data_IF_621801901727
#
_entry.id   IF_621801901727
#
_cell.length_a   1.000
_cell.length_b   1.000
_cell.length_c   1.000
_cell.angle_alpha   90.00
_cell.angle_beta   90.00
_cell.angle_gamma   90.00
#
_symmetry.space_group_name_H-M   'P 1'
#
loop_
_entity.id
_entity.type
_entity.pdbx_description
1 polymer ?
#
# COMPACT_ATOMS: atom_id res chain seq x y z
N UNK A 1 -32.94 20.53 9.98
CA UNK A 1 -32.05 20.60 9.16
C UNK A 1 -30.23 20.14 9.36
N UNK A 2 -29.67 19.03 9.81
CA UNK A 2 -28.71 18.96 10.63
C UNK A 2 -27.92 19.93 9.98
N UNK A 3 -26.98 20.88 10.79
CA UNK A 3 -26.05 22.03 10.69
C UNK A 3 -24.50 21.25 9.95
N UNK A 4 -24.31 20.17 10.98
CA UNK A 4 -23.46 19.15 10.78
C UNK A 4 -22.99 18.44 9.20
N UNK A 5 -23.87 18.04 8.33
CA UNK A 5 -23.06 18.34 6.90
C UNK A 5 -22.65 19.24 5.98
N UNK A 6 -22.78 20.35 6.55
CA UNK A 6 -22.53 21.81 5.63
C UNK A 6 -21.32 22.67 6.57
N UNK A 7 -20.81 22.02 7.68
CA UNK A 7 -20.00 22.80 8.73
C UNK A 7 -18.49 22.63 7.85
N UNK A 8 -17.68 23.80 7.72
CA UNK A 8 -16.56 23.81 8.31
C UNK A 8 -15.80 24.46 9.36
N UNK A 9 -15.50 23.62 9.62
CA UNK A 9 -14.09 23.83 11.15
C UNK A 9 -12.96 23.76 11.03
N UNK A 10 -11.99 25.05 11.41
CA UNK A 10 -11.19 24.87 11.90
C UNK A 10 -10.19 25.26 13.38
N UNK A 11 -9.13 24.84 13.76
CA UNK A 11 -8.68 25.33 14.90
C UNK A 11 -7.71 26.36 14.66
N UNK A 12 -7.78 27.52 15.70
CA UNK A 12 -6.75 28.25 16.29
C UNK A 12 -6.11 28.69 17.23
N UNK A 13 -5.64 29.89 17.51
CA UNK A 13 -5.20 30.01 19.29
C UNK A 13 -5.79 29.53 20.30
N UNK A 14 -6.45 28.55 20.64
CA UNK A 14 -7.62 27.85 21.63
C UNK A 14 -8.68 27.71 21.17
N UNK A 15 -9.25 28.48 19.93
CA UNK A 15 -10.01 28.43 19.35
C UNK A 15 -10.61 27.25 18.47
N UNK A 16 -11.94 26.72 18.64
CA UNK A 16 -12.56 26.40 17.00
C UNK A 16 -13.74 27.32 16.30
N UNK A 17 -13.28 27.41 15.25
CA UNK A 17 -14.05 28.28 14.40
C UNK A 17 -15.17 27.55 13.68
N UNK A 18 -16.50 27.65 13.44
CA UNK A 18 -17.28 27.07 12.62
C UNK A 18 -17.91 28.36 11.43
N UNK A 19 -17.99 27.66 10.40
CA UNK A 19 -18.72 28.29 9.08
C UNK A 19 -19.61 27.47 8.50
N UNK A 20 -20.84 27.65 8.23
CA UNK A 20 -21.74 26.97 6.94
C UNK A 20 -21.51 27.51 5.78
N UNK A 21 -20.55 26.48 4.59
CA UNK A 21 -19.98 26.19 3.63
C UNK A 21 -21.45 26.98 2.27
N UNK A 22 -22.59 26.62 2.82
CA UNK A 22 -23.62 27.28 1.86
C UNK A 22 -24.12 28.90 1.72
N UNK A 23 -24.13 29.61 2.88
CA UNK A 23 -23.43 30.75 3.23
C UNK A 23 -22.14 31.00 3.29
N UNK A 24 -21.65 31.12 3.48
CA UNK A 24 -20.10 31.20 3.70
C UNK A 24 -19.83 32.42 4.99
N UNK A 25 -20.69 32.04 5.90
CA UNK A 25 -20.80 32.83 6.83
C UNK A 25 -19.75 32.50 8.44
N UNK A 26 -19.61 32.59 9.07
CA UNK A 26 -18.94 32.19 10.61
C UNK A 26 -20.65 31.89 10.91
N UNK A 27 -20.52 30.87 11.50
CA UNK A 27 -21.89 30.63 11.86
C UNK A 27 -21.83 29.80 13.97
N UNK A 28 -20.89 29.80 14.39
CA UNK A 28 -20.09 29.38 15.68
C UNK A 28 -18.34 29.31 15.89
N UNK A 29 -18.30 29.36 17.48
CA UNK A 29 -17.20 29.70 18.19
C UNK A 29 -16.78 29.01 19.18
N UNK A 30 -15.95 28.07 19.13
CA UNK A 30 -15.42 27.59 21.14
C UNK A 30 -14.44 28.33 21.33
N UNK A 31 -14.70 29.04 22.43
CA UNK A 31 -13.72 29.74 22.74
C UNK A 31 -12.62 29.70 23.63
N UNK A 32 -13.11 28.88 24.82
CA UNK A 32 -12.39 28.15 25.98
C UNK A 32 -12.23 26.63 25.97
N UNK A 33 -12.34 26.36 24.92
CA UNK A 33 -12.29 24.71 24.73
C UNK A 33 -10.31 23.99 24.96
N UNK A 34 -9.58 24.95 24.30
CA UNK A 34 -8.19 24.84 24.70
C UNK A 34 -7.50 25.64 24.98
N UNK A 35 -6.32 25.61 25.87
CA UNK A 35 -5.46 26.72 26.53
C UNK A 35 -4.54 27.19 25.35
N UNK A 36 -4.15 26.12 24.53
CA UNK A 36 -3.10 26.61 23.85
C UNK A 36 -3.73 26.10 22.35
N UNK A 37 -2.54 26.55 21.38
CA UNK A 37 -3.26 25.92 19.96
C UNK A 37 -3.33 24.76 19.36
N UNK A 38 -4.73 24.64 18.72
CA UNK A 38 -5.62 23.52 18.16
C UNK A 38 -4.95 23.10 17.30
N UNK A 39 -4.16 21.68 16.51
CA UNK A 39 -3.26 21.15 16.36
C UNK A 39 -4.77 20.39 15.13
N UNK A 40 -5.97 20.33 15.61
CA UNK A 40 -6.13 19.12 15.45
C UNK A 40 -7.71 19.35 15.25
N UNK A 41 -8.61 19.31 14.04
CA UNK A 41 -9.97 19.34 14.13
C UNK A 41 -10.98 17.70 12.98
N UNK A 42 -11.41 17.15 13.71
CA UNK A 42 -12.10 16.26 13.03
C UNK A 42 -13.20 15.78 13.03
N UNK A 43 -13.81 15.84 12.05
CA UNK A 43 -15.11 15.29 11.96
C UNK A 43 -15.40 13.50 12.03
N UNK A 44 -16.07 13.39 12.67
CA UNK A 44 -15.89 11.52 12.30
C UNK A 44 -16.97 10.96 11.29
N UNK A 45 -16.53 10.59 10.67
CA UNK A 45 -17.23 10.20 9.27
C UNK A 45 -17.75 9.52 8.95
N UNK A 46 -18.55 9.04 10.02
CA UNK A 46 -20.02 8.07 9.90
C UNK A 46 -21.13 8.87 10.94
N UNK A 47 -20.40 9.95 11.42
CA UNK A 47 -21.63 10.57 12.08
C UNK A 47 -21.35 12.53 12.13
N UNK A 48 -21.90 13.18 11.28
CA UNK A 48 -22.12 14.16 10.96
C UNK A 48 -21.81 15.04 12.34
N UNK A 49 -22.46 14.70 13.72
CA UNK A 49 -22.82 15.06 14.67
C UNK A 49 -21.77 15.53 15.78
N UNK A 50 -20.49 14.57 15.33
CA UNK A 50 -19.23 14.06 16.58
C UNK A 50 -18.71 15.19 15.49
N UNK A 51 -17.60 16.25 15.89
CA UNK A 51 -16.23 16.43 16.02
C UNK A 51 -15.21 16.14 17.40
N UNK A 52 -14.18 15.99 16.95
CA UNK A 52 -12.60 15.84 17.87
C UNK A 52 -11.89 16.77 17.37
N UNK A 53 -11.54 17.99 18.61
CA UNK A 53 -10.50 18.75 18.52
C UNK A 53 -9.04 18.13 19.40
N UNK A 54 -8.05 18.45 18.79
CA UNK A 54 -7.14 18.16 19.80
C UNK A 54 -5.93 19.33 19.95
N UNK A 55 -5.44 19.74 20.93
CA UNK A 55 -4.53 20.92 20.96
C UNK A 55 -2.93 20.39 21.68
N UNK A 56 -2.09 21.48 21.47
CA UNK A 56 -1.02 21.48 22.10
C UNK A 56 -1.01 21.52 23.63
N UNK A 57 -2.13 21.76 24.14
CA UNK A 57 -2.33 21.62 25.88
C UNK A 57 -2.41 20.36 26.70
N UNK A 58 -2.59 19.34 25.40
CA UNK A 58 -2.71 17.81 25.85
C UNK A 58 -4.23 17.47 26.06
N UNK A 59 -5.06 18.10 25.56
CA UNK A 59 -6.20 17.97 25.51
C UNK A 59 -6.65 17.36 23.78
N UNK A 60 -7.69 16.13 23.75
CA UNK A 60 -8.62 15.78 22.99
C UNK A 60 -9.95 15.99 23.90
N UNK A 61 -11.01 17.20 23.00
CA UNK A 61 -12.08 17.37 23.13
C UNK A 61 -13.27 16.70 22.65
N UNK A 62 -14.01 16.28 22.90
CA UNK A 62 -15.07 15.41 21.99
C UNK A 62 -16.46 16.06 22.11
N UNK A 63 -17.12 16.67 21.24
CA UNK A 63 -17.94 17.35 20.94
C UNK A 63 -19.13 17.08 20.02
N UNK A 64 -20.33 16.94 20.38
CA UNK A 64 -21.31 17.24 19.57
C UNK A 64 -21.83 18.54 19.01
N UNK A 65 -21.89 18.54 17.25
CA UNK A 65 -22.50 19.39 16.61
C UNK A 65 -23.38 19.45 15.81
N UNK A 66 -24.60 18.65 16.72
CA UNK A 66 -25.43 18.23 16.04
C UNK A 66 -26.86 19.65 16.47
N UNK A 67 -27.26 19.99 15.87
CA UNK A 67 -28.22 21.18 15.99
C UNK A 67 -27.41 22.51 16.75
N UNK A 68 -27.16 22.92 17.79
CA UNK A 68 -26.34 24.25 18.06
C UNK A 68 -25.38 24.34 18.25
N UNK A 69 -24.82 25.67 18.00
CA UNK A 69 -22.94 25.26 17.86
C UNK A 69 -22.74 25.79 19.77
N UNK A 70 -23.08 25.58 20.56
CA UNK A 70 -22.78 25.81 21.92
C UNK A 70 -21.59 24.86 22.86
N UNK A 71 -21.16 25.84 23.15
CA UNK A 71 -19.75 24.68 23.60
C UNK A 71 -19.90 24.23 24.77
N UNK A 72 -21.11 24.59 25.75
CA UNK A 72 -21.26 23.69 26.79
C UNK A 72 -22.06 22.53 26.78
N UNK A 73 -23.20 23.17 25.67
CA UNK A 73 -24.17 22.09 25.68
C UNK A 73 -23.55 20.93 24.87
N UNK A 74 -22.49 21.52 23.89
CA UNK A 74 -21.66 20.76 22.73
C UNK A 74 -20.92 19.29 23.51
N UNK A 75 -20.28 19.83 24.68
CA UNK A 75 -19.40 19.00 25.37
C UNK A 75 -19.66 17.66 25.54
N UNK A 76 -18.76 16.84 25.38
CA UNK A 76 -19.17 14.93 25.43
C UNK A 76 -17.99 14.33 26.25
N UNK A 77 -16.89 14.81 26.11
CA UNK A 77 -15.64 14.18 27.27
C UNK A 77 -14.21 15.08 26.56
N UNK A 78 -13.79 15.20 27.90
CA UNK A 78 -12.08 15.16 27.24
C UNK A 78 -11.31 13.92 27.45
N UNK A 79 -10.01 14.09 26.74
CA UNK A 79 -9.65 12.68 26.53
C UNK A 79 -8.18 13.56 27.25
N UNK A 80 -7.69 13.31 27.87
CA UNK A 80 -6.28 13.63 28.64
C UNK A 80 -5.10 12.82 27.62
N UNK A 81 -4.08 13.60 27.28
CA UNK A 81 -2.90 13.03 26.34
C UNK A 81 -1.59 13.79 26.63
N UNK A 82 -0.84 14.70 25.84
CA UNK A 82 0.33 14.77 25.61
C UNK A 82 -0.02 15.82 24.79
N UNK A 83 0.96 16.41 24.16
CA UNK A 83 0.99 17.67 23.10
C UNK A 83 0.67 17.05 21.67
N UNK A 84 -1.00 17.21 21.11
CA UNK A 84 -1.59 16.36 20.40
C UNK A 84 -1.05 16.63 19.06
N UNK A 85 -0.48 16.00 18.27
CA UNK A 85 0.13 15.96 16.49
C UNK A 85 -0.81 15.76 15.49
N UNK A 86 -1.70 14.14 15.58
CA UNK A 86 -2.31 13.58 14.80
C UNK A 86 -3.58 13.03 15.32
N UNK A 87 -4.75 13.06 15.22
CA UNK A 87 -6.13 12.13 15.22
C UNK A 87 -7.17 11.51 14.89
N UNK A 88 -7.67 10.61 14.73
CA UNK A 88 -8.73 10.00 13.86
C UNK A 88 -9.37 8.70 14.38
N UNK A 89 -10.58 8.39 13.67
CA UNK A 89 -11.51 7.57 14.11
C UNK A 89 -10.86 5.95 13.61
N UNK A 90 -11.41 5.13 14.70
CA UNK A 90 -11.08 3.45 14.20
C UNK A 90 -12.04 2.67 14.57
N UNK A 91 -12.07 1.29 14.23
CA UNK A 91 -12.50 0.19 15.06
C UNK A 91 -14.05 0.13 15.02
N UNK A 92 -14.62 -1.32 14.35
CA UNK A 92 -16.03 -1.67 13.80
C UNK A 92 -16.14 -0.48 12.57
N UNK A 93 -17.19 -1.38 11.97
CA UNK A 93 -17.90 -0.28 10.63
C UNK A 93 -18.58 1.02 11.32
N UNK A 94 -18.90 1.12 12.60
CA UNK A 94 -19.18 2.63 13.17
C UNK A 94 -17.96 3.37 14.10
N UNK A 95 -16.89 2.70 13.43
CA UNK A 95 -15.68 3.92 14.02
C UNK A 95 -15.24 4.26 15.35
N UNK A 96 -15.99 3.04 16.77
CA UNK A 96 -16.24 3.59 17.70
C UNK A 96 -14.86 4.06 18.77
N UNK A 97 -13.76 4.07 18.24
CA UNK A 97 -12.52 4.06 18.84
C UNK A 97 -11.94 5.40 18.59
N UNK A 98 -10.55 5.97 18.85
CA UNK A 98 -9.79 7.02 18.45
C UNK A 98 -8.58 6.59 18.92
N UNK A 99 -7.77 6.85 17.63
CA UNK A 99 -6.15 7.01 18.06
C UNK A 99 -5.63 8.77 18.15
N UNK A 100 -4.83 8.58 18.95
CA UNK A 100 -4.02 9.61 19.37
C UNK A 100 -2.59 9.96 18.68
N UNK A 101 -1.94 10.50 18.12
CA UNK A 101 -0.77 10.53 18.37
C UNK A 101 0.08 11.74 18.61
N UNK A 102 0.88 12.18 19.43
CA UNK A 102 1.47 13.46 20.04
C UNK A 102 2.58 13.50 19.51
N UNK A 103 3.24 15.16 19.84
CA UNK A 103 4.18 15.45 19.14
C UNK A 103 5.87 14.62 20.23
N UNK A 104 5.15 14.07 21.00
CA UNK A 104 6.01 13.13 21.65
C UNK A 104 6.54 11.81 21.53
N UNK A 105 5.98 11.60 20.17
CA UNK A 105 6.19 10.48 19.32
C UNK A 105 4.67 9.36 20.64
N UNK A 106 4.23 9.45 20.64
CA UNK A 106 3.42 8.59 21.78
C UNK A 106 1.82 8.09 21.11
N UNK A 107 1.72 6.73 21.04
CA UNK A 107 0.08 6.77 20.20
C UNK A 107 -0.95 6.38 21.86
N UNK A 108 -1.93 6.98 21.82
CA UNK A 108 -3.28 6.47 22.86
C UNK A 108 -4.20 5.98 21.35
N UNK A 109 -4.92 5.05 22.33
CA UNK A 109 -6.09 4.76 21.76
C UNK A 109 -7.45 4.38 22.75
N UNK A 110 -8.24 4.95 22.42
CA UNK A 110 -9.43 4.95 23.31
C UNK A 110 -10.57 4.07 22.44
N UNK A 111 -11.56 3.98 23.55
CA UNK A 111 -12.90 3.50 23.12
C UNK A 111 -14.09 4.86 23.55
N UNK A 112 -13.89 5.89 21.88
CA UNK A 112 -14.19 7.33 22.55
C UNK A 112 -15.90 7.62 22.96
N UNK A 113 -16.87 6.05 22.39
CA UNK A 113 -18.26 6.09 22.92
C UNK A 113 -18.16 5.75 24.52
N UNK A 114 -17.59 4.91 25.42
CA UNK A 114 -17.25 4.22 25.83
C UNK A 114 -16.77 6.05 27.28
N UNK A 115 -16.54 6.65 26.56
CA UNK A 115 -15.59 7.79 27.68
C UNK A 115 -17.11 9.08 27.17
N UNK A 116 -17.73 9.02 26.37
CA UNK A 116 -18.90 9.59 26.15
C UNK A 116 -20.18 9.41 27.45
N UNK A 117 -20.09 7.89 27.78
CA UNK A 117 -21.37 7.50 28.11
C UNK A 117 -20.99 8.04 29.74
N UNK A 118 -22.32 9.13 29.77
CA UNK A 118 -22.72 9.82 31.06
C UNK A 118 -23.22 8.85 32.12
N UNK A 119 -23.25 7.43 32.15
CA UNK A 119 -23.70 6.66 33.28
C UNK A 119 -22.63 5.79 33.30
N UNK A 120 -21.25 6.41 32.68
CA UNK A 120 -20.40 5.21 32.66
C UNK A 120 -19.26 5.89 34.28
N UNK A 121 -18.79 5.38 35.08
CA UNK A 121 -17.52 5.57 35.72
C UNK A 121 -16.62 6.65 35.78
N UNK A 122 -16.10 7.54 35.86
CA UNK A 122 -14.95 8.68 35.50
C UNK A 122 -13.67 7.85 35.05
N UNK A 123 -13.56 8.51 33.78
CA UNK A 123 -12.17 7.63 33.31
C UNK A 123 -12.43 6.15 32.50
N UNK A 124 -13.94 6.21 31.90
CA UNK A 124 -14.06 5.25 31.43
C UNK A 124 -13.44 5.54 29.67
N UNK A 125 -12.99 4.20 28.83
CA UNK A 125 -12.75 4.89 27.61
C UNK A 125 -11.24 4.32 27.46
N UNK A 126 -9.99 4.44 28.03
CA UNK A 126 -8.68 4.17 27.88
C UNK A 126 -8.01 2.81 27.06
N UNK A 127 -8.01 2.26 25.95
CA UNK A 127 -7.33 0.98 25.51
C UNK A 127 -6.22 1.04 25.79
N UNK A 128 -5.24 1.65 25.39
CA UNK A 128 -3.57 1.81 25.13
C UNK A 128 -3.09 3.16 25.05
N UNK A 129 -2.16 3.08 25.79
CA UNK A 129 -1.11 4.15 25.44
C UNK A 129 0.17 3.21 24.95
N UNK A 130 1.09 3.82 24.19
CA UNK A 130 2.38 3.26 23.97
C UNK A 130 3.23 4.26 23.59
N UNK A 131 4.32 4.13 24.52
CA UNK A 131 5.45 5.32 24.47
C UNK A 131 6.40 4.59 23.57
N UNK A 132 7.78 5.99 23.34
CA UNK A 132 8.91 5.42 22.23
C UNK A 132 8.54 5.26 20.66
N UNK A 133 7.32 5.43 20.18
CA UNK A 133 6.42 4.69 18.84
C UNK A 133 7.52 4.36 17.75
N UNK A 134 8.62 5.50 17.60
CA UNK A 134 9.33 5.54 16.78
C UNK A 134 10.60 4.66 16.81
N UNK A 135 11.10 4.02 17.98
CA UNK A 135 12.22 3.28 18.10
C UNK A 135 11.34 1.60 18.44
N UNK A 136 10.04 1.68 18.42
CA UNK A 136 9.48 0.16 18.68
C UNK A 136 9.27 0.12 17.23
N UNK A 137 8.63 0.74 16.50
CA UNK A 137 8.48 0.52 14.59
C UNK A 137 9.89 0.43 13.85
N UNK A 138 10.97 1.05 14.44
CA UNK A 138 12.47 0.64 14.11
C UNK A 138 12.55 -0.62 14.28
N UNK A 139 12.24 -0.74 15.69
CA UNK A 139 12.57 -2.48 15.71
C UNK A 139 11.71 -3.71 15.30
N UNK A 140 10.09 -3.49 14.87
CA UNK A 140 9.73 -3.99 14.05
C UNK A 140 10.04 -4.26 12.49
N UNK A 141 10.43 -3.05 12.19
CA UNK A 141 10.97 -2.99 11.00
C UNK A 141 12.71 -3.71 10.44
N UNK A 142 12.65 -4.56 11.74
CA UNK A 142 14.23 -4.96 11.79
C UNK A 142 14.27 -5.98 10.42
N UNK A 143 15.47 -5.81 9.43
CA UNK A 143 15.56 -6.84 7.96
C UNK A 143 14.42 -6.22 7.37
N UNK A 144 13.31 -5.58 7.42
CA UNK A 144 13.05 -4.81 6.00
C UNK A 144 13.67 -3.73 5.29
N UNK A 145 13.35 -3.53 4.13
CA UNK A 145 13.86 -2.35 2.85
C UNK A 145 13.76 -0.81 3.96
N UNK A 146 12.70 -0.68 4.94
CA UNK A 146 12.24 0.56 5.42
C UNK A 146 13.69 0.94 6.23
N UNK A 147 14.56 0.15 6.84
CA UNK A 147 15.37 0.94 7.93
C UNK A 147 14.91 1.40 9.10
N UNK A 148 15.58 1.97 9.50
CA UNK A 148 14.91 3.05 10.30
C UNK A 148 14.19 3.98 10.38
N UNK A 149 13.02 4.51 11.49
CA UNK A 149 12.00 5.14 11.81
C UNK A 149 12.44 6.44 11.88
N UNK A 150 12.07 7.24 10.66
CA UNK A 150 12.39 8.76 11.16
C UNK A 150 11.40 9.79 11.65
N UNK A 151 10.19 9.33 10.89
CA UNK A 151 8.75 9.96 11.25
C UNK A 151 7.60 8.96 11.24
N UNK A 152 6.53 9.18 12.49
CA UNK A 152 5.21 8.71 12.11
C UNK A 152 4.21 9.68 11.14
N UNK A 153 3.44 8.98 9.96
CA UNK A 153 2.72 9.78 9.69
C UNK A 153 1.35 9.78 9.64
N UNK A 154 1.14 8.81 10.46
CA UNK A 154 -0.70 8.84 11.75
C UNK A 154 -1.13 7.32 11.19
N UNK A 155 -2.66 6.99 11.65
CA UNK A 155 -2.52 5.75 11.38
C UNK A 155 -3.66 5.75 10.38
N UNK A 156 -3.95 4.98 9.48
CA UNK A 156 -5.25 4.35 8.74
C UNK A 156 -6.33 3.10 9.20
N UNK A 157 -6.91 2.95 8.81
CA UNK A 157 -7.74 1.94 9.91
C UNK A 157 -8.89 1.18 8.16
N UNK A 158 -8.74 -0.21 8.11
CA UNK A 158 -8.90 -1.25 7.53
C UNK A 158 -10.36 -1.38 7.97
N UNK A 159 -11.75 -1.00 7.41
CA UNK A 159 -12.95 -1.57 7.95
C UNK A 159 -12.97 -3.06 8.13
N UNK A 160 -12.55 -3.62 6.43
CA UNK A 160 -13.11 -5.08 6.06
C UNK A 160 -11.86 -6.29 6.97
N UNK A 161 -10.75 -5.74 6.88
CA UNK A 161 -10.23 -6.50 8.14
C UNK A 161 -10.45 -6.26 9.45
N UNK A 162 -10.69 -4.95 9.79
CA UNK A 162 -11.23 -4.89 11.45
C UNK A 162 -9.47 -4.23 11.92
N UNK A 163 -8.50 -3.57 11.24
CA UNK A 163 -7.30 -3.69 11.51
C UNK A 163 -6.94 -2.21 11.39
N UNK A 164 -6.43 -1.56 12.23
CA UNK A 164 -5.28 -0.42 12.39
C UNK A 164 -4.47 -0.56 12.06
N UNK A 165 -3.80 0.59 11.08
CA UNK A 165 -2.25 0.42 10.83
C UNK A 165 -1.75 1.57 10.62
N UNK A 166 -0.22 1.89 11.60
CA UNK A 166 0.31 3.12 11.63
C UNK A 166 1.78 3.22 10.92
N UNK A 167 1.15 4.06 9.69
CA UNK A 167 2.07 4.54 8.60
C UNK A 167 3.41 5.47 9.29
N UNK A 168 4.54 4.97 9.04
CA UNK A 168 5.83 5.80 9.22
C UNK A 168 6.58 5.57 7.87
N UNK A 169 8.03 6.17 8.35
CA UNK A 169 8.86 6.82 6.97
C UNK A 169 10.40 7.15 7.20
N UNK A 170 11.33 6.77 6.97
CA UNK A 170 12.71 6.76 7.18
C UNK A 170 13.07 7.48 6.34
N UNK A 171 14.69 8.26 6.68
CA UNK A 171 15.19 9.22 6.39
C UNK A 171 15.13 9.22 4.65
N UNK A 172 15.54 8.12 3.94
CA UNK A 172 15.80 7.61 2.97
C UNK A 172 15.14 8.06 1.93
N UNK A 173 13.39 7.99 2.07
CA UNK A 173 12.36 8.10 1.80
C UNK A 173 11.48 7.03 1.04
N UNK A 174 11.84 6.04 2.00
CA UNK A 174 11.29 4.79 2.02
C UNK A 174 10.17 4.73 3.24
N UNK A 175 8.79 4.60 2.81
CA UNK A 175 7.37 4.91 3.93
C UNK A 175 7.21 3.22 4.44
N UNK A 176 6.46 2.90 5.45
CA UNK A 176 5.91 1.30 5.49
C UNK A 176 4.78 1.62 6.83
N UNK A 177 3.78 0.87 6.55
CA UNK A 177 2.30 0.52 7.26
C UNK A 177 2.75 -0.74 8.18
N UNK A 178 2.59 -0.62 9.50
CA UNK A 178 2.75 -1.54 10.44
C UNK A 178 1.35 -2.06 11.24
N UNK A 179 0.94 -3.22 11.41
CA UNK A 179 -0.09 -3.37 12.33
C UNK A 179 0.04 -2.75 13.34
N UNK A 180 -1.32 -2.42 13.91
CA UNK A 180 -1.34 -2.12 15.24
C UNK A 180 -2.48 -3.35 16.34
N UNK A 181 -1.61 -3.72 16.57
CA UNK A 181 -1.97 -4.90 18.02
C UNK A 181 -2.88 -4.54 18.87
N UNK A 182 -3.79 -4.57 18.80
CA UNK A 182 -4.69 -3.92 20.39
C UNK A 182 -4.44 -5.05 21.05
N UNK A 183 -4.55 -5.05 22.80
CA UNK A 183 -4.97 -5.87 23.61
C UNK A 183 -6.22 -6.34 23.69
N UNK A 184 -6.44 -8.01 23.53
CA UNK A 184 -7.49 -8.73 23.34
C UNK A 184 -8.19 -8.38 24.48
N UNK A 185 -7.60 -8.04 25.62
CA UNK A 185 -8.20 -7.63 27.28
C UNK A 185 -7.25 -6.82 27.47
N UNK A 186 -7.97 -5.79 28.58
CA UNK A 186 -7.67 -5.04 29.21
C UNK A 186 -6.27 -5.26 29.90
N UNK A 187 -5.34 -4.40 29.65
CA UNK A 187 -3.67 -4.12 30.94
C UNK A 187 -2.42 -4.96 29.64
N UNK A 188 -2.69 -5.58 28.55
CA UNK A 188 -1.40 -6.23 27.92
C UNK A 188 -1.26 -4.93 27.08
N UNK A 189 0.57 -4.09 26.97
CA UNK A 189 0.39 -3.49 26.10
C UNK A 189 0.34 -3.23 24.27
N UNK A 190 0.01 -2.37 23.53
CA UNK A 190 -0.31 -2.19 22.18
C UNK A 190 1.10 -2.12 21.72
N UNK A 191 1.27 -3.47 20.41
CA UNK A 191 2.35 -3.46 20.40
C UNK A 191 2.08 -2.97 18.42
N UNK A 192 3.65 -3.31 17.93
CA UNK A 192 3.79 -3.15 16.61
C UNK A 192 4.01 -4.00 15.68
N UNK A 193 3.46 -4.97 14.37
CA UNK A 193 4.04 -5.93 13.75
C UNK A 193 4.67 -5.34 12.70
N UNK A 194 5.63 -6.54 12.46
CA UNK A 194 6.15 -6.06 11.01
C UNK A 194 5.69 -5.87 10.09
N UNK A 195 6.07 -5.02 9.08
CA UNK A 195 5.51 -3.90 7.82
C UNK A 195 4.58 -5.08 6.74
N UNK A 196 3.46 -4.63 7.36
CA UNK A 196 2.78 -5.06 5.86
C UNK A 196 3.21 -4.71 4.42
N UNK A 197 3.46 -3.51 4.31
CA UNK A 197 4.19 -3.42 3.07
C UNK A 197 4.85 -2.09 3.54
N UNK A 198 6.14 -2.32 2.23
CA UNK A 198 7.20 -0.85 2.44
C UNK A 198 6.90 -0.18 1.13
N UNK A 199 6.92 1.42 1.24
CA UNK A 199 6.89 1.71 -0.03
C UNK A 199 8.38 2.23 -0.25
N UNK A 200 8.91 2.23 -1.68
CA UNK A 200 10.07 2.44 -1.59
C UNK A 200 10.43 2.81 -3.26
N UNK A 201 11.32 3.52 -3.26
CA UNK A 201 12.01 4.61 -4.91
C UNK A 201 11.13 5.34 -5.62
N UNK A 202 9.55 6.10 -4.12
CA UNK A 202 9.31 7.07 -4.69
C UNK A 202 9.93 8.15 -4.14
N UNK A 203 10.52 8.39 -3.37
CA UNK A 203 11.29 9.82 -2.36
C UNK A 203 12.66 9.60 -2.39
N UNK A 204 13.26 10.86 -2.45
CA UNK A 204 14.61 10.77 -2.19
C UNK A 204 15.38 11.61 -0.90
N UNK A 205 14.01 11.82 0.02
CA UNK A 205 14.46 12.28 1.53
C UNK A 205 13.05 11.70 2.07
N UNK A 206 12.60 12.74 3.39
CA UNK A 206 12.11 11.83 4.45
C UNK A 206 10.23 12.47 3.55
N UNK A 207 9.17 10.47 3.96
CA UNK A 207 8.07 11.52 3.86
C UNK A 207 7.13 11.70 4.65
N UNK A 208 6.27 12.72 4.66
CA UNK A 208 5.62 13.57 5.20
C UNK A 208 4.24 13.43 5.15
N UNK A 209 3.53 12.92 3.72
CA UNK A 209 2.27 12.56 4.07
C UNK A 209 2.10 11.34 3.34
N UNK A 210 1.14 10.69 3.90
CA UNK A 210 0.65 9.18 2.64
C UNK A 210 -1.16 9.72 2.83
N UNK A 211 -1.58 9.28 1.91
CA UNK A 211 -3.38 9.11 1.37
C UNK A 211 -3.14 7.64 1.19
N UNK A 212 -3.86 6.99 1.52
CA UNK A 212 -4.89 6.01 1.05
C UNK A 212 -6.46 6.49 0.40
N UNK A 213 -6.80 6.56 -0.76
CA UNK A 213 -7.95 7.11 -1.05
C UNK A 213 -9.52 6.43 -0.97
N UNK A 214 -8.74 5.01 -1.06
CA UNK A 214 -9.64 4.04 -0.64
C UNK A 214 -9.12 3.30 -0.21
N UNK A 215 -9.05 2.52 1.47
CA UNK A 215 -8.30 1.50 1.71
C UNK A 215 -9.25 -0.34 1.32
N UNK A 216 -9.80 0.10 1.01
CA UNK A 216 -10.32 -1.47 -0.16
C UNK A 216 -9.32 -1.08 -1.96
N UNK A 217 -8.50 -0.56 -1.59
CA UNK A 217 -7.95 -0.23 -2.92
C UNK A 217 -6.17 -0.17 -2.55
N UNK A 218 -5.00 -1.08 -3.29
CA UNK A 218 -3.72 -0.87 -2.82
C UNK A 218 -3.41 0.02 -3.06
N UNK A 219 -3.99 1.64 -3.93
CA UNK A 219 -3.61 2.77 -3.70
C UNK A 219 -3.07 3.40 -3.02
N UNK A 220 -2.16 4.26 -3.04
CA UNK A 220 -1.34 5.16 -2.01
C UNK A 220 -0.63 5.60 -2.85
N UNK A 221 -0.89 7.04 -2.27
CA UNK A 221 -0.32 7.99 -2.61
C UNK A 221 1.01 8.88 -1.52
N UNK A 222 2.43 9.11 -1.83
CA UNK A 222 3.19 9.72 -0.86
C UNK A 222 3.85 11.29 -1.32
N UNK A 223 3.70 12.19 -0.25
CA UNK A 223 4.64 13.18 -0.41
C UNK A 223 5.63 13.48 0.33
N UNK A 224 6.51 13.75 -0.56
CA UNK A 224 7.77 14.26 0.36
C UNK A 224 8.54 15.85 0.74
N UNK A 225 9.67 15.75 1.72
CA UNK A 225 10.61 16.56 1.88
C UNK A 225 11.29 17.04 0.44
N UNK A 226 11.22 16.06 -0.49
CA UNK A 226 11.89 16.53 -1.70
C UNK A 226 10.87 16.95 -2.93
N UNK A 227 9.66 17.65 -2.33
CA UNK A 227 8.84 17.82 -2.83
C UNK A 227 8.13 17.41 -3.88
N UNK A 228 8.44 16.13 -3.88
CA UNK A 228 7.32 15.16 -4.99
C UNK A 228 6.09 14.54 -4.40
N UNK A 229 5.44 14.31 -5.09
CA UNK A 229 4.28 13.55 -4.82
C UNK A 229 4.00 12.36 -5.98
N UNK A 230 4.32 10.84 -5.16
CA UNK A 230 4.41 9.95 -5.67
C UNK A 230 3.54 8.89 -5.61
N UNK A 231 3.06 7.89 -6.66
CA UNK A 231 2.80 6.82 -6.32
C UNK A 231 3.65 5.43 -6.33
N UNK A 232 3.76 5.22 -5.23
CA UNK A 232 4.94 4.50 -4.92
C UNK A 232 4.57 2.82 -5.40
N UNK A 233 5.03 1.97 -5.59
CA UNK A 233 5.43 0.44 -6.32
C UNK A 233 5.83 -0.25 -4.58
N UNK A 234 4.61 -0.57 -4.27
CA UNK A 234 5.59 -2.05 -3.23
C UNK A 234 7.05 -2.87 -3.15
N UNK A 235 7.48 -2.48 -1.72
CA UNK A 235 8.98 -3.48 -2.07
C UNK A 235 9.02 -4.74 -2.31
N UNK A 236 8.01 -5.53 -2.15
CA UNK A 236 7.75 -6.97 -2.51
C UNK A 236 7.08 -7.18 -4.16
N UNK A 237 6.27 -6.24 -4.58
CA UNK A 237 6.61 -5.70 -6.47
C UNK A 237 7.71 -5.51 -6.72
N UNK A 238 8.50 -4.82 -6.13
CA UNK A 238 9.18 -4.55 -6.55
C UNK A 238 10.62 -5.83 -6.62
N UNK A 239 10.82 -6.54 -6.02
CA UNK A 239 11.45 -7.83 -5.15
C UNK A 239 10.79 -8.94 -6.38
N UNK A 240 9.43 -8.74 -6.66
CA UNK A 240 9.00 -9.93 -7.88
C UNK A 240 9.48 -9.84 -9.08
N UNK A 241 9.43 -8.39 -9.41
CA UNK A 241 10.17 -8.13 -10.59
C UNK A 241 11.41 -8.79 -10.29
N UNK A 242 12.46 -7.77 -9.55
CA UNK A 242 13.26 -8.79 -9.46
C UNK A 242 13.77 -10.13 -9.58
N UNK A 243 12.75 -10.81 -9.04
CA UNK A 243 13.48 -12.37 -8.60
C UNK A 243 12.83 -13.21 -10.20
N UNK A 244 11.64 -12.22 -11.19
CA UNK A 244 11.22 -13.05 -12.51
C UNK A 244 12.47 -12.68 -13.50
N UNK A 245 12.96 -11.10 -13.61
CA UNK A 245 13.98 -11.14 -14.27
C UNK A 245 15.34 -11.99 -14.04
N UNK A 246 15.54 -12.49 -12.80
CA UNK A 246 16.70 -13.31 -12.58
C UNK A 246 16.36 -14.82 -12.82
N UNK A 247 15.30 -15.25 -13.18
CA UNK A 247 14.76 -16.45 -14.08
C UNK A 247 15.48 -16.84 -15.41
N UNK A 248 15.65 -15.06 -16.20
CA UNK A 248 15.74 -15.54 -17.38
C UNK A 248 17.93 -15.56 -17.54
N UNK A 249 18.29 -15.22 -16.53
CA UNK A 249 19.80 -15.32 -16.21
C UNK A 249 20.34 -16.29 -15.21
N UNK A 250 19.58 -17.12 -14.70
CA UNK A 250 20.09 -18.39 -14.01
C UNK A 250 19.80 -19.81 -15.12
N UNK A 251 20.91 -20.62 -14.74
CA UNK A 251 20.84 -21.68 -15.30
C UNK A 251 20.27 -22.44 -14.38
N UNK A 252 20.40 -22.90 -13.11
CA UNK A 252 19.34 -23.37 -12.31
C UNK A 252 17.78 -23.49 -12.36
N UNK A 253 17.45 -24.88 -12.74
CA UNK A 253 16.03 -24.97 -12.78
C UNK A 253 15.86 -25.39 -11.34
N UNK A 254 16.16 -25.67 -10.49
CA UNK A 254 15.70 -25.83 -8.70
C UNK A 254 15.57 -23.93 -8.42
N UNK A 255 16.30 -23.01 -8.81
CA UNK A 255 16.19 -21.53 -8.87
C UNK A 255 15.10 -21.22 -9.33
N UNK A 256 14.86 -21.44 -10.94
CA UNK A 256 13.72 -21.24 -10.93
C UNK A 256 12.34 -21.69 -10.80
N UNK A 257 12.15 -22.76 -10.41
CA UNK A 257 11.30 -23.46 -10.23
C UNK A 257 10.65 -22.83 -8.29
N UNK A 258 11.63 -22.52 -8.04
CA UNK A 258 11.44 -21.74 -6.65
C UNK A 258 10.89 -20.58 -6.87
N UNK A 259 11.53 -19.81 -7.55
CA UNK A 259 11.03 -18.60 -8.13
C UNK A 259 9.05 -18.44 -8.76
N UNK A 260 9.23 -19.11 -9.16
CA UNK A 260 8.06 -20.00 -10.06
C UNK A 260 6.62 -20.21 -8.89
N UNK A 261 7.14 -21.02 -8.10
CA UNK A 261 6.55 -21.58 -7.14
C UNK A 261 6.02 -20.67 -6.14
N UNK A 262 7.08 -19.44 -6.27
CA UNK A 262 6.72 -18.13 -4.66
C UNK A 262 5.96 -17.57 -5.35
N UNK A 263 6.33 -16.77 -6.94
CA UNK A 263 5.85 -15.44 -7.34
C UNK A 263 4.23 -15.63 -8.26
N UNK A 264 4.12 -16.96 -9.05
CA UNK A 264 2.68 -16.62 -9.93
C UNK A 264 1.45 -17.38 -8.91
N UNK A 265 0.70 -17.18 -9.65
CA UNK A 265 -0.46 -17.58 -9.26
C UNK A 265 -1.12 -19.21 -10.01
N UNK A 266 -1.46 -20.10 -9.63
CA UNK A 266 -2.28 -21.19 -10.07
C UNK A 266 -2.09 -21.62 -11.73
N UNK A 267 -3.23 -20.73 -11.76
CA UNK A 267 -3.76 -19.94 -13.25
C UNK A 267 -2.86 -19.20 -14.08
N UNK A 268 -1.80 -19.02 -13.81
CA UNK A 268 -0.95 -17.84 -14.29
C UNK A 268 -0.94 -18.28 -15.62
N UNK A 269 -0.38 -16.89 -16.46
CA UNK A 269 0.19 -17.39 -17.87
C UNK A 269 0.96 -16.64 -18.04
N UNK A 270 2.41 -17.23 -19.23
CA UNK A 270 3.02 -16.11 -19.56
C UNK A 270 3.07 -16.06 -21.09
N UNK A 271 3.13 -15.35 -21.26
CA UNK A 271 3.63 -14.73 -23.33
C UNK A 271 4.48 -14.03 -23.49
N UNK A 272 5.26 -14.33 -24.55
CA UNK A 272 5.88 -13.14 -24.99
C UNK A 272 6.29 -13.56 -26.79
N UNK A 273 6.94 -13.17 -27.48
CA UNK A 273 6.83 -13.33 -28.59
C UNK A 273 7.13 -14.76 -29.59
N UNK A 274 7.34 -15.53 -28.72
CA UNK A 274 8.14 -16.83 -29.02
C UNK A 274 7.27 -17.91 -28.67
N UNK A 275 6.59 -17.46 -27.38
CA UNK A 275 5.78 -18.43 -25.86
C UNK A 275 4.35 -17.69 -25.82
N UNK A 276 3.74 -18.51 -25.46
CA UNK A 276 2.33 -18.55 -24.70
C UNK A 276 1.88 -19.96 -24.14
N UNK A 277 2.08 -20.14 -22.52
CA UNK A 277 2.17 -21.32 -21.58
C UNK A 277 1.05 -20.66 -20.41
N UNK A 278 1.02 -21.91 -20.29
CA UNK A 278 -0.27 -21.63 -19.11
C UNK A 278 0.40 -22.42 -18.09
N UNK A 279 0.16 -21.74 -16.72
CA UNK A 279 -0.04 -23.01 -15.94
C UNK A 279 1.82 -22.64 -15.30
N UNK A 280 1.89 -23.11 -14.07
CA UNK A 280 3.27 -22.36 -12.99
C UNK A 280 4.20 -23.80 -13.77
N UNK A 281 3.40 -25.15 -13.92
CA UNK A 281 4.80 -25.86 -14.24
C UNK A 281 5.21 -25.90 -16.03
N UNK A 282 4.56 -25.36 -16.82
CA UNK A 282 4.79 -25.04 -18.47
C UNK A 282 5.33 -23.78 -18.45
N UNK A 283 5.18 -22.59 -17.89
CA UNK A 283 5.74 -21.44 -16.98
C UNK A 283 7.45 -21.10 -17.10
N UNK A 284 7.80 -22.65 -15.93
CA UNK A 284 8.95 -22.89 -15.58
C UNK A 284 9.78 -23.79 -16.56
N UNK A 285 9.22 -24.39 -17.42
CA UNK A 285 9.79 -25.09 -18.68
C UNK A 285 9.86 -24.21 -19.67
N UNK A 286 9.08 -23.35 -19.44
CA UNK A 286 9.82 -22.19 -20.83
C UNK A 286 11.08 -21.51 -20.27
N UNK A 287 10.94 -20.99 -19.38
CA UNK A 287 12.22 -20.37 -18.88
C UNK A 287 13.74 -21.25 -18.69
N UNK A 288 13.34 -22.43 -18.42
CA UNK A 288 14.17 -23.50 -18.31
C UNK A 288 14.77 -24.00 -19.88
N UNK A 289 14.09 -24.03 -20.78
CA UNK A 289 14.17 -24.57 -22.13
C UNK A 289 14.63 -23.10 -22.76
N UNK A 290 14.49 -21.75 -22.52
CA UNK A 290 15.06 -20.65 -23.43
C UNK A 290 16.74 -20.13 -22.54
N UNK A 291 16.33 -20.71 -21.69
CA UNK A 291 18.47 -20.43 -20.74
C UNK A 291 19.02 -21.16 -21.38
N UNK A 292 18.89 -22.47 -22.35
CA UNK A 292 20.01 -23.25 -22.59
C UNK A 292 19.91 -22.97 -23.95
N UNK A 293 19.21 -22.48 -24.74
CA UNK A 293 19.33 -22.12 -26.52
C UNK A 293 21.13 -21.06 -25.89
N UNK A 294 21.07 -20.24 -24.80
CA UNK A 294 21.92 -18.78 -24.78
C UNK A 294 23.28 -19.32 -24.18
N UNK A 295 24.64 -18.69 -24.68
CA UNK A 295 26.24 -18.80 -23.94
C UNK A 295 25.60 -18.62 -22.45
N UNK A 296 24.78 -17.38 -22.14
CA UNK A 296 24.60 -16.25 -21.24
C UNK A 296 23.78 -15.23 -21.46
N UNK A 297 23.55 -14.75 -20.64
CA UNK A 297 21.87 -13.96 -21.01
C UNK A 297 22.36 -12.94 -19.43
N UNK A 298 22.54 -11.52 -20.02
CA UNK A 298 22.33 -10.66 -19.25
C UNK A 298 20.74 -9.30 -19.26
N UNK A 299 20.62 -9.16 -17.89
CA UNK A 299 19.36 -8.47 -17.81
C UNK A 299 19.71 -7.63 -17.24
N UNK A 300 19.63 -6.65 -17.55
CA UNK A 300 19.32 -4.75 -16.94
C UNK A 300 18.15 -4.22 -16.97
N UNK A 301 17.45 -4.45 -15.57
CA UNK A 301 16.63 -3.49 -14.89
C UNK A 301 16.67 -2.11 -15.37
N UNK A 302 15.58 -1.34 -15.87
CA UNK A 302 15.72 -0.10 -16.13
C UNK A 302 14.99 1.07 -15.04
N UNK A 303 13.77 0.15 -15.09
CA UNK A 303 12.72 0.98 -14.03
C UNK A 303 11.44 0.00 -13.65
N UNK A 304 10.81 0.21 -12.83
CA UNK A 304 9.42 0.18 -12.75
C UNK A 304 8.43 0.75 -12.61
N UNK A 305 6.73 0.67 -13.29
CA UNK A 305 6.59 1.79 -13.16
C UNK A 305 4.87 0.62 -13.11
N UNK A 306 3.70 1.81 -12.62
CA UNK A 306 2.18 1.30 -12.77
C UNK A 306 1.99 1.99 -14.16
N UNK A 307 1.06 0.52 -14.42
CA UNK A 307 0.73 0.72 -15.88
C UNK A 307 -1.04 1.31 -15.51
N UNK A 308 -1.13 2.65 -15.98
CA UNK A 308 -2.18 3.16 -16.06
C UNK A 308 -3.16 3.05 -17.21
N UNK A 309 -2.92 2.55 -18.28
CA UNK A 309 -3.83 1.98 -19.18
C UNK A 309 -3.82 0.24 -19.33
N UNK A 310 -3.80 -0.55 -17.93
CA UNK A 310 -3.77 -1.40 -18.32
C UNK A 310 -4.91 -2.79 -19.17
N UNK A 311 -4.46 -3.32 -20.18
CA UNK A 311 -5.07 -4.11 -21.25
C UNK A 311 -5.15 -5.59 -20.63
N UNK A 312 -6.48 -5.24 -19.95
CA UNK A 312 -6.33 -7.03 -19.00
C UNK A 312 -7.05 -7.37 -20.21
N UNK A 313 -7.41 -8.54 -20.31
CA UNK A 313 -8.27 -9.68 -21.50
C UNK A 313 -9.91 -9.70 -20.49
N UNK A 314 -10.53 -10.37 -21.48
CA UNK A 314 -11.69 -10.74 -20.52
C UNK A 314 -11.43 -11.62 -19.62
N UNK A 315 -12.11 -11.22 -18.23
CA UNK A 315 -11.64 -12.22 -17.01
C UNK A 315 -11.35 -12.05 -15.69
N UNK A 316 -10.65 -10.17 -16.11
CA UNK A 316 -10.02 -10.41 -14.67
C UNK A 316 -10.74 -9.58 -13.66
N UNK A 317 -10.57 -10.00 -12.23
CA UNK A 317 -11.33 -9.37 -11.39
C UNK A 317 -10.80 -7.67 -10.76
N UNK A 318 -12.07 -6.87 -10.40
CA UNK A 318 -12.17 -5.94 -9.99
C UNK A 318 -10.71 -5.83 -8.74
N UNK A 319 -9.57 -4.55 -9.10
CA UNK A 319 -8.79 -4.74 -8.24
C UNK A 319 -7.59 -4.94 -8.54
N UNK A 320 -7.77 -5.97 -9.79
CA UNK A 320 -6.02 -5.96 -10.76
C UNK A 320 -5.28 -5.30 -10.98
N UNK A 321 -3.90 -5.11 -10.41
CA UNK A 321 -2.93 -4.08 -11.00
C UNK A 321 -2.04 -4.55 -12.15
N UNK A 322 -1.78 -3.74 -12.85
CA UNK A 322 -0.72 -3.94 -13.77
C UNK A 322 0.49 -3.04 -13.48
N UNK A 323 1.87 -3.90 -13.76
CA UNK A 323 2.89 -3.23 -13.62
C UNK A 323 3.91 -3.23 -14.76
N UNK A 324 4.78 -2.47 -15.16
CA UNK A 324 5.54 -2.38 -16.44
C UNK A 324 7.07 -2.22 -15.90
N UNK A 325 7.76 -3.55 -15.93
CA UNK A 325 8.82 -3.60 -15.79
C UNK A 325 9.63 -3.04 -17.20
N UNK A 326 10.46 -1.73 -17.19
CA UNK A 326 11.46 -1.83 -18.49
C UNK A 326 12.49 -2.46 -18.00
N UNK A 327 13.27 -3.20 -19.35
CA UNK A 327 14.40 -3.99 -18.63
C UNK A 327 15.28 -3.93 -20.70
N UNK A 328 16.12 -4.24 -20.70
CA UNK A 328 17.36 -4.25 -21.42
C UNK A 328 17.71 -5.74 -21.21
N UNK A 329 17.47 -6.70 -22.73
CA UNK A 329 18.13 -8.26 -21.96
C UNK A 329 19.23 -8.09 -23.38
N UNK A 330 20.48 -8.90 -22.96
CA UNK A 330 21.24 -9.23 -23.43
C UNK A 330 21.53 -10.58 -23.82
N UNK A 331 21.61 -11.34 -25.38
CA UNK A 331 21.36 -12.75 -25.38
C UNK A 331 22.89 -13.15 -26.53
N UNK A 332 23.43 -14.07 -25.03
CA UNK A 332 24.35 -14.13 -26.02
C UNK A 332 25.25 -15.74 -26.82
N UNK A 333 25.14 -15.49 -28.25
CA UNK A 333 25.17 -16.49 -28.74
C UNK A 333 26.89 -17.17 -28.90
N UNK A 334 27.14 -18.51 -29.64
CA UNK A 334 28.13 -18.26 -30.04
C UNK A 334 29.10 -17.37 -31.44
N UNK A 335 28.28 -16.85 -32.36
CA UNK A 335 28.84 -15.96 -33.35
C UNK A 335 27.92 -14.40 -32.79
N UNK A 336 27.47 -14.04 -32.47
CA UNK A 336 26.40 -12.92 -32.39
C UNK A 336 25.55 -12.88 -31.06
N UNK A 337 25.57 -11.30 -30.93
CA UNK A 337 24.84 -10.49 -29.69
C UNK A 337 23.42 -10.51 -30.19
N UNK A 338 22.54 -10.34 -29.37
CA UNK A 338 20.81 -10.03 -29.19
C UNK A 338 20.82 -9.42 -27.90
N UNK A 339 20.79 -7.77 -28.25
CA UNK A 339 20.35 -6.69 -27.37
C UNK A 339 18.71 -6.49 -27.41
N UNK A 340 17.68 -6.33 -26.61
CA UNK A 340 16.38 -6.50 -26.92
C UNK A 340 16.14 -5.41 -25.48
N UNK A 341 14.93 -4.34 -26.24
CA UNK A 341 14.61 -3.76 -24.62
C UNK A 341 13.03 -4.26 -24.67
N UNK A 342 12.75 -4.84 -23.60
CA UNK A 342 11.89 -5.30 -23.07
C UNK A 342 10.63 -4.56 -22.36
N UNK A 343 9.65 -4.86 -22.54
CA UNK A 343 8.57 -3.94 -21.74
C UNK A 343 7.73 -5.38 -21.13
N UNK A 344 8.10 -5.29 -19.79
CA UNK A 344 7.55 -7.12 -18.94
C UNK A 344 6.46 -6.59 -18.08
N UNK A 345 5.06 -6.72 -18.78
CA UNK A 345 3.75 -6.11 -18.28
C UNK A 345 3.92 -7.92 -16.87
N UNK A 346 3.86 -7.13 -15.81
CA UNK A 346 3.28 -8.20 -14.69
C UNK A 346 1.64 -7.87 -14.07
N UNK A 347 1.01 -8.60 -14.12
CA UNK A 347 -0.48 -8.50 -13.36
C UNK A 347 -0.59 -9.62 -12.30
N UNK A 348 -0.96 -8.54 -11.35
CA UNK A 348 -1.25 -9.36 -10.17
C UNK A 348 -2.56 -9.52 -9.68
N UNK A 349 -3.00 -10.81 -9.25
CA UNK A 349 -4.42 -10.36 -7.66
C UNK A 349 -4.00 -10.06 -6.75
N UNK A 350 -4.88 -10.03 -5.95
CA UNK A 350 -5.30 -9.59 -4.39
C UNK A 350 -4.40 -10.09 -3.70
N UNK A 351 -3.80 -11.43 -3.75
CA UNK A 351 -2.51 -12.09 -2.95
C UNK A 351 -1.27 -11.97 -3.36
N UNK A 352 -1.00 -10.89 -4.69
CA UNK A 352 0.22 -10.04 -4.76
C UNK A 352 1.00 -11.13 -5.55
N UNK A 353 0.55 -12.29 -6.12
CA UNK A 353 0.80 -13.29 -7.17
C UNK A 353 0.29 -13.09 -8.36
N UNK A 354 1.29 -13.19 -9.48
CA UNK A 354 1.37 -12.75 -10.86
C UNK A 354 0.93 -13.71 -11.55
N UNK A 355 -0.64 -13.64 -12.37
CA UNK A 355 -1.10 -14.18 -13.04
C UNK A 355 -1.27 -14.03 -14.17
N UNK A 356 -0.55 -12.86 -14.51
CA UNK A 356 -0.46 -12.49 -16.47
C UNK A 356 1.49 -11.85 -16.11
N UNK A 357 1.92 -12.83 -16.63
CA UNK A 357 3.43 -12.38 -17.20
C UNK A 357 3.39 -12.13 -18.89
N UNK A 358 3.63 -10.89 -19.15
CA UNK A 358 3.62 -10.40 -20.81
C UNK A 358 4.50 -9.46 -20.86
N UNK A 359 5.91 -10.28 -22.18
CA UNK A 359 6.92 -9.52 -22.57
C UNK A 359 6.49 -9.06 -23.58
N UNK A 360 7.02 -7.74 -23.95
CA UNK A 360 6.66 -6.89 -25.34
C UNK A 360 8.11 -6.45 -26.14
N UNK A 361 8.47 -6.99 -26.83
CA UNK A 361 10.34 -6.30 -27.35
C UNK A 361 9.76 -5.31 -28.14
N UNK A 362 10.24 -4.21 -28.12
CA UNK A 362 10.00 -2.28 -28.44
C UNK A 362 10.99 -2.13 -29.69
N UNK A 363 12.05 -2.79 -29.85
CA UNK A 363 13.59 -2.51 -30.72
C UNK A 363 13.54 -3.34 -32.19
N UNK A 364 11.73 -4.32 -32.60
CA UNK A 364 12.21 -4.51 -33.80
C UNK A 364 13.06 -6.09 -34.18
N UNK A 365 12.28 -7.11 -34.01
CA UNK A 365 13.03 -8.32 -34.05
C UNK A 365 13.68 -8.82 -35.55
N UNK A 366 14.87 -8.84 -36.00
CA UNK A 366 15.08 -9.59 -37.51
C UNK A 366 15.03 -11.26 -37.00
N UNK A 367 13.87 -11.80 -36.72
CA UNK A 367 14.43 -13.32 -36.35
C UNK A 367 15.64 -14.64 -37.11
N UNK A 368 16.51 -15.40 -36.67
CA UNK A 368 17.43 -15.81 -37.10
C UNK A 368 16.55 -16.56 -38.29
N UNK A 369 16.82 -16.82 -39.21
CA UNK A 369 15.55 -18.03 -40.06
C UNK A 369 15.25 -19.50 -39.40
N UNK A 370 15.99 -19.60 -38.11
CA UNK A 370 15.41 -21.32 -37.71
C UNK A 370 14.33 -20.69 -36.32
N UNK A 371 14.62 -19.35 -35.94
CA UNK A 371 13.36 -18.93 -35.08
C UNK A 371 12.12 -18.42 -35.58
N UNK A 372 12.21 -18.33 -37.15
CA UNK A 372 11.41 -17.40 -37.82
C UNK A 372 9.75 -18.46 -37.93
N UNK A 373 8.61 -17.78 -37.79
CA UNK A 373 7.35 -18.78 -37.45
C UNK A 373 6.81 -18.69 -39.27
N UNK A 374 6.85 -19.99 -39.36
CA UNK A 374 6.48 -20.45 -40.60
C UNK A 374 5.07 -20.86 -40.64
N UNK A 375 4.00 -19.85 -40.46
CA UNK A 375 2.47 -20.10 -40.44
C UNK A 375 2.20 -20.21 -39.14
N UNK A 376 2.72 -19.81 -38.12
CA UNK A 376 1.95 -20.08 -36.48
C UNK A 376 2.79 -21.00 -35.56
N UNK A 377 3.35 -21.72 -35.97
CA UNK A 377 4.27 -22.76 -35.26
C UNK A 377 5.92 -22.88 -35.51
N UNK A 378 6.87 -22.11 -34.54
CA UNK A 378 8.21 -22.11 -34.60
C UNK A 378 8.58 -23.70 -35.11
N UNK A 379 9.74 -23.56 -36.42
CA UNK A 379 9.83 -24.71 -36.38
C UNK A 379 9.95 -25.96 -35.27
N UNK A 380 9.40 -27.05 -35.72
CA UNK A 380 9.10 -28.07 -34.71
C UNK A 380 10.39 -29.06 -34.51
N UNK A 381 11.39 -28.70 -35.40
CA UNK A 381 12.79 -29.56 -35.01
C UNK A 381 13.78 -29.53 -33.71
N UNK A 382 13.54 -28.47 -33.52
CA UNK A 382 14.12 -28.13 -32.21
C UNK A 382 13.64 -28.51 -30.74
N UNK A 383 12.19 -28.15 -30.76
CA UNK A 383 11.41 -28.26 -29.81
C UNK A 383 10.99 -29.96 -30.04
N UNK A 384 10.75 -30.68 -30.89
CA UNK A 384 10.15 -31.77 -30.99
C UNK A 384 11.78 -32.60 -29.96
N UNK A 385 12.93 -32.65 -30.24
CA UNK A 385 13.70 -32.93 -29.81
C UNK A 385 13.95 -32.87 -28.13
N UNK A 386 13.15 -31.80 -27.70
CA UNK A 386 13.23 -31.42 -26.25
C UNK A 386 12.08 -31.89 -25.52
N UNK A 387 11.39 -32.66 -26.10
CA UNK A 387 10.76 -33.56 -25.70
C UNK A 387 8.59 -32.54 -25.65
N UNK A 388 8.89 -31.28 -26.15
CA UNK A 388 7.59 -30.40 -26.43
C UNK A 388 6.57 -30.99 -27.19
N UNK A 389 5.21 -31.05 -27.31
CA UNK A 389 4.53 -31.65 -28.55
C UNK A 389 3.13 -32.07 -27.51
N UNK A 390 2.46 -31.27 -27.31
CA UNK A 390 0.78 -31.57 -27.09
C UNK A 390 0.27 -30.39 -26.71
N UNK A 391 -0.04 -29.75 -28.21
CA UNK A 391 -1.08 -28.93 -28.21
C UNK A 391 -2.55 -29.41 -27.59
N UNK A 392 -3.24 -29.32 -26.79
CA UNK A 392 -4.49 -29.57 -26.20
C UNK A 392 -5.37 -28.91 -27.07
N UNK A 393 -5.82 -29.52 -28.27
CA UNK A 393 -7.12 -29.18 -28.79
C UNK A 393 -8.28 -28.55 -28.02
N UNK A 394 -8.46 -27.58 -27.77
CA UNK A 394 -10.11 -26.89 -26.89
C UNK A 394 -11.06 -27.36 -28.38
N UNK A 395 -11.32 -28.87 -28.47
CA UNK A 395 -12.79 -28.23 -28.98
C UNK A 395 -12.50 -30.32 -29.21
N UNK A 396 -12.96 -30.80 -27.99
CA UNK A 396 -13.61 -31.90 -27.25
C UNK A 396 -13.85 -32.70 -26.03
N UNK A 397 -15.09 -32.44 -25.50
CA UNK A 397 -15.63 -33.13 -24.21
C UNK A 397 -15.77 -31.23 -23.35
#
# INVERSE_FOLDING_TARGET
MALGAHLVAAGSAGKLLFWDRRSALQCGCFEDTHAEDVTQVYFHPRDAGRLFSGSEDGLVQLSSVAGTLDEDEGFLAALNTDSVARLGAYGGPDLERLWVQTHTERLFLWDWKAACDESAEGGAGPLAEVEDVREQLTAAAAGSPLGAVSMQLGCTYSVEADQLWLAASSAAGAAAVFPVAEPRTGGAGCAFGAPGAVLDGGHTDVVRAVLWPDTSTPTVFTGGEDGAVSKPIPANIQATADALLQMYQTKSGEEQGSIVAKHYAADARFVDPLMDVGTPREIHLAFYSLIKIFKDVEVHKKSVAWNTTPRLPAGFKAGTQQVVVYNQQTYHLSKRTINLDVSTYLTFDQEGKVVRHEDVWSNGFGMPGFMKKPNGVLSSGVFKLLGWGKQIDATKA
#
